data_IF_973768930710
#
_entry.id   IF_973768930710
#
_cell.length_a   1.000
_cell.length_b   1.000
_cell.length_c   1.000
_cell.angle_alpha   90.00
_cell.angle_beta   90.00
_cell.angle_gamma   90.00
#
_symmetry.space_group_name_H-M   'P 1'
#
loop_
_entity.id
_entity.type
_entity.pdbx_description
1 polymer ?
#
# COMPACT_ATOMS: atom_id res chain seq x y z
N UNK A 1 4.42 -8.36 9.06
CA UNK A 1 3.44 -9.04 8.82
C UNK A 1 3.71 -10.24 7.39
N UNK A 2 2.50 -11.03 7.22
CA UNK A 2 2.78 -12.02 6.17
C UNK A 2 2.03 -11.57 4.72
N UNK A 3 2.21 -10.58 4.70
CA UNK A 3 2.15 -10.09 3.45
C UNK A 3 2.21 -8.30 3.43
N UNK A 4 2.03 -7.80 2.21
CA UNK A 4 1.91 -6.07 1.71
C UNK A 4 3.38 -5.54 1.14
N UNK A 5 4.32 -6.56 0.85
CA UNK A 5 5.54 -6.34 0.11
C UNK A 5 5.52 -7.52 -1.33
N UNK A 6 5.94 -7.41 -1.81
CA UNK A 6 6.14 -8.06 -3.65
C UNK A 6 7.56 -7.98 -3.73
N UNK A 7 8.38 -9.22 -2.73
CA UNK A 7 9.82 -8.85 -3.18
C UNK A 7 10.09 -9.31 -4.74
N UNK A 8 11.25 -8.75 -5.58
CA UNK A 8 11.76 -9.16 -6.91
C UNK A 8 13.13 -8.78 -6.90
N UNK A 9 13.66 -9.66 -7.85
CA UNK A 9 15.61 -9.40 -8.02
C UNK A 9 15.68 -9.54 -9.67
N UNK A 10 16.60 -9.03 -9.84
CA UNK A 10 17.20 -8.62 -11.26
C UNK A 10 17.90 -10.00 -11.88
N UNK A 11 17.47 -10.28 -13.03
CA UNK A 11 17.91 -11.77 -13.39
C UNK A 11 19.80 -11.83 -13.84
N UNK A 12 20.23 -10.08 -13.98
CA UNK A 12 20.78 -9.40 -14.07
C UNK A 12 22.14 -8.18 -13.38
N UNK A 13 21.85 -8.64 -11.99
CA UNK A 13 22.17 -7.96 -11.00
C UNK A 13 23.69 -7.32 -11.33
N UNK A 14 24.71 -8.14 -11.74
CA UNK A 14 26.04 -7.48 -11.88
C UNK A 14 26.41 -6.52 -13.42
N UNK A 15 25.07 -6.38 -14.25
CA UNK A 15 24.70 -5.62 -15.70
C UNK A 15 24.25 -3.94 -14.71
N UNK A 16 23.18 -4.55 -13.80
CA UNK A 16 21.90 -3.49 -13.03
C UNK A 16 22.19 -3.62 -11.65
N UNK A 17 23.54 -3.35 -10.88
CA UNK A 17 23.35 -3.26 -9.32
C UNK A 17 22.26 -3.08 -8.51
N UNK A 18 21.95 -1.91 -9.00
CA UNK A 18 20.91 -0.71 -8.14
C UNK A 18 19.57 -1.21 -8.35
N UNK A 19 19.60 -2.29 -9.00
CA UNK A 19 18.12 -3.12 -8.93
C UNK A 19 18.11 -4.68 -9.01
N UNK A 20 19.57 -4.86 -7.83
CA UNK A 20 19.51 -6.31 -7.82
C UNK A 20 18.28 -6.72 -6.72
N UNK A 21 17.74 -5.99 -6.02
CA UNK A 21 16.75 -6.27 -5.13
C UNK A 21 15.88 -4.73 -5.70
N UNK A 22 14.86 -5.17 -5.97
CA UNK A 22 13.52 -4.04 -6.68
C UNK A 22 11.93 -4.03 -5.53
N UNK A 23 12.09 -4.21 -4.94
CA UNK A 23 10.72 -4.99 -3.87
C UNK A 23 9.95 -3.79 -4.18
N UNK A 24 8.72 -4.20 -4.35
CA UNK A 24 7.46 -3.29 -4.16
C UNK A 24 6.81 -3.07 -2.79
N UNK A 25 6.84 -2.22 -2.19
CA UNK A 25 5.93 -2.34 -0.82
C UNK A 25 4.56 -1.47 -1.53
N UNK A 26 3.59 -2.04 -0.80
CA UNK A 26 1.87 -1.44 -1.18
C UNK A 26 1.55 -1.15 0.10
N UNK A 27 1.23 0.27 -0.46
CA UNK A 27 0.91 1.30 1.06
C UNK A 27 -0.96 1.50 1.32
N UNK A 28 -1.43 0.96 2.23
CA UNK A 28 -3.10 1.52 1.90
C UNK A 28 -3.40 2.51 2.38
N UNK A 29 -4.27 3.02 1.28
CA UNK A 29 -4.93 4.20 0.67
C UNK A 29 -6.06 4.94 1.21
N UNK A 30 -6.01 6.63 1.65
CA UNK A 30 -7.14 6.66 2.10
C UNK A 30 -8.58 6.09 1.24
N UNK A 31 -10.09 5.82 1.89
CA UNK A 31 -11.15 5.81 1.07
C UNK A 31 -11.32 6.71 -0.23
N UNK A 32 -11.62 6.66 -1.49
CA UNK A 32 -11.79 7.24 -2.38
C UNK A 32 -10.24 7.94 -2.89
N UNK A 33 -9.10 7.65 -2.14
CA UNK A 33 -8.15 8.29 -2.63
C UNK A 33 -8.18 9.94 -2.44
N UNK A 34 -8.77 10.63 -1.33
CA UNK A 34 -8.60 12.12 -1.49
C UNK A 34 -7.36 12.12 -0.30
N UNK A 35 -6.30 13.29 -0.75
CA UNK A 35 -5.39 13.32 0.29
C UNK A 35 -5.20 14.88 0.20
N UNK A 36 -4.57 15.10 1.34
CA UNK A 36 -3.74 16.37 1.78
C UNK A 36 -2.36 16.27 0.82
N UNK A 37 -1.97 17.79 0.66
CA UNK A 37 -0.93 17.73 0.01
C UNK A 37 0.50 17.69 1.55
N UNK A 38 0.24 17.98 2.37
CA UNK A 38 0.95 17.77 3.23
C UNK A 38 1.06 15.97 3.98
N UNK A 39 0.68 15.06 3.38
CA UNK A 39 0.19 13.78 3.42
C UNK A 39 0.98 13.23 2.56
N UNK A 40 1.13 13.98 1.33
CA UNK A 40 1.66 13.01 0.05
C UNK A 40 3.42 13.95 0.26
N UNK A 41 3.55 14.81 0.72
CA UNK A 41 4.94 14.90 0.64
C UNK A 41 5.41 14.49 1.73
N UNK A 42 5.12 14.18 2.79
CA UNK A 42 5.58 13.46 3.73
C UNK A 42 6.04 11.84 3.43
N UNK A 43 4.76 11.17 3.08
CA UNK A 43 5.09 9.88 2.15
C UNK A 43 6.35 9.82 1.10
N UNK A 44 6.38 10.82 0.68
CA UNK A 44 7.78 11.16 -0.74
C UNK A 44 8.61 11.50 -0.20
N UNK A 45 9.13 12.30 1.59
CA UNK A 45 10.20 12.19 1.96
C UNK A 45 10.36 10.98 2.34
N UNK A 46 9.46 10.63 2.80
CA UNK A 46 9.96 8.67 3.59
C UNK A 46 10.36 7.61 2.45
N UNK A 47 10.02 8.23 1.55
CA UNK A 47 10.10 7.20 0.08
C UNK A 47 11.35 7.69 -0.37
N UNK A 48 11.86 8.57 -0.65
CA UNK A 48 13.07 9.04 -1.26
C UNK A 48 14.02 8.36 -0.23
N UNK A 49 13.71 8.79 0.89
CA UNK A 49 14.67 7.83 2.29
C UNK A 49 15.04 6.58 2.00
N UNK A 50 13.90 6.13 1.71
CA UNK A 50 13.92 4.48 1.66
C UNK A 50 13.98 3.59 0.53
N UNK A 51 13.87 4.36 -0.67
CA UNK A 51 13.59 3.70 -2.15
C UNK A 51 13.83 4.62 -2.98
N UNK A 52 13.28 4.20 -4.43
CA UNK A 52 13.71 4.62 -5.28
C UNK A 52 12.99 6.12 -5.73
N UNK A 53 12.09 6.75 -5.25
CA UNK A 53 11.32 7.02 -5.57
C UNK A 53 10.57 7.01 -6.68
N UNK A 54 10.34 6.11 -7.54
CA UNK A 54 9.18 5.46 -8.03
C UNK A 54 8.38 5.28 -7.21
N UNK A 55 6.96 5.70 -8.30
CA UNK A 55 5.94 5.14 -8.03
C UNK A 55 4.89 4.87 -8.56
N UNK A 56 3.82 4.05 -8.05
CA UNK A 56 2.62 3.89 -8.85
C UNK A 56 1.16 4.74 -8.10
N UNK A 57 0.73 5.87 -8.83
CA UNK A 57 -0.66 6.30 -8.04
C UNK A 57 -1.42 6.09 -9.04
N UNK A 58 -2.16 4.94 -8.75
CA UNK A 58 -2.71 3.63 -7.88
C UNK A 58 -2.17 2.63 -8.29
N UNK A 59 -1.97 1.42 -7.57
CA UNK A 59 -2.04 -0.02 -8.27
C UNK A 59 -3.51 -0.31 -8.00
N UNK A 60 -3.77 -1.36 -9.41
CA UNK A 60 -5.67 -1.41 -9.60
C UNK A 60 -6.80 -2.04 -8.57
N UNK A 61 -5.88 -2.58 -7.28
CA UNK A 61 -6.66 -3.09 -6.39
C UNK A 61 -7.15 -1.90 -5.24
N UNK A 62 -5.87 -0.81 -5.33
CA UNK A 62 -6.27 0.55 -4.70
C UNK A 62 -4.64 1.26 -3.51
N UNK A 63 -4.27 0.03 -3.25
CA UNK A 63 -2.67 0.39 -2.98
C UNK A 63 -2.17 1.27 -3.37
N UNK A 64 -1.30 2.89 -3.07
CA UNK A 64 -0.14 3.09 -2.86
C UNK A 64 0.98 2.01 -3.36
N UNK A 65 1.23 2.24 -4.70
CA UNK A 65 2.63 1.15 -4.87
C UNK A 65 4.06 1.86 -4.77
N UNK A 66 4.74 1.51 -3.96
CA UNK A 66 6.25 2.56 -3.76
C UNK A 66 6.82 1.27 -4.51
N UNK A 67 7.75 1.76 -5.64
CA UNK A 67 8.49 0.88 -6.53
C UNK A 67 10.12 0.54 -6.30
N UNK A 68 10.01 -0.39 -5.70
CA UNK A 68 11.31 -0.33 -5.75
C UNK A 68 12.60 -0.13 -4.39
N UNK A 69 12.75 -1.27 -3.67
CA UNK A 69 13.78 -1.18 -2.41
C UNK A 69 14.55 -2.00 -2.12
N UNK A 70 15.59 -1.96 -1.55
CA UNK A 70 15.95 -3.35 -0.93
C UNK A 70 15.40 -3.84 0.27
N UNK A 71 16.04 -5.12 0.44
CA UNK A 71 15.48 -6.21 1.91
C UNK A 71 15.72 -4.72 3.22
N UNK A 72 17.11 -4.98 3.21
CA UNK A 72 17.54 -3.69 4.68
C UNK A 72 15.85 -2.92 4.95
N UNK A 73 16.04 -1.88 4.20
CA UNK A 73 15.01 -0.83 4.13
C UNK A 73 13.68 -1.35 4.49
N UNK A 74 12.83 -2.43 4.28
CA UNK A 74 11.67 -2.76 4.48
C UNK A 74 11.25 -2.07 6.20
N UNK A 75 11.80 -2.68 6.66
CA UNK A 75 11.69 -2.68 8.69
C UNK A 75 11.88 -1.30 8.76
N UNK A 76 12.95 -0.88 8.37
CA UNK A 76 13.06 0.38 8.58
C UNK A 76 11.66 1.90 8.24
N UNK A 77 11.80 1.31 6.67
CA UNK A 77 10.55 2.11 6.15
C UNK A 77 9.47 2.05 6.56
N UNK A 78 8.61 1.02 7.00
CA UNK A 78 7.57 0.40 7.75
C UNK A 78 7.23 1.14 9.17
N UNK A 79 8.64 1.00 10.00
CA UNK A 79 8.58 1.76 11.34
C UNK A 79 7.87 3.15 11.14
N UNK A 80 8.71 3.82 10.21
CA UNK A 80 8.70 5.01 9.71
C UNK A 80 7.27 5.63 9.26
N UNK A 81 6.77 4.67 8.67
CA UNK A 81 5.27 5.03 8.06
C UNK A 81 4.10 4.67 9.12
N UNK A 82 4.28 3.73 9.96
CA UNK A 82 3.68 3.95 11.24
C UNK A 82 3.76 4.71 12.65
N UNK A 83 5.47 4.79 12.55
CA UNK A 83 5.11 5.96 13.58
C UNK A 83 5.21 7.44 13.30
N UNK A 84 5.54 7.89 11.69
CA UNK A 84 5.44 9.37 11.93
C UNK A 84 4.19 9.38 11.22
N UNK A 85 3.46 8.64 10.33
CA UNK A 85 2.52 9.05 9.48
C UNK A 85 1.24 8.49 9.91
N UNK A 86 1.04 7.51 10.92
CA UNK A 86 0.21 6.34 11.41
C UNK A 86 0.15 5.63 10.03
N UNK A 87 0.33 5.46 9.32
CA UNK A 87 0.13 4.50 7.78
C UNK A 87 0.24 3.08 8.08
N UNK A 88 -0.42 2.24 7.33
CA UNK A 88 -0.10 0.82 7.27
C UNK A 88 0.77 0.95 5.81
N UNK A 89 0.48 -1.14 5.77
CA UNK A 89 0.70 -1.59 4.78
C UNK A 89 -0.61 -2.26 3.72
N UNK A 90 -0.66 -1.81 2.56
CA UNK A 90 -1.59 -3.11 2.25
C UNK A 90 -1.91 -4.74 2.03
N UNK A 91 -2.53 -5.74 1.03
CA UNK A 91 -2.97 -6.92 1.25
C UNK A 91 -1.81 -7.14 0.20
N UNK A 92 -1.48 -8.22 0.45
CA UNK A 92 -0.61 -9.04 -0.80
C UNK A 92 -0.88 -10.77 -0.24
N UNK A 93 -0.90 -11.52 -0.90
CA UNK A 93 -0.74 -13.17 -0.66
C UNK A 93 -2.26 -13.98 -0.59
N UNK A 94 -2.51 -14.94 0.23
CA UNK A 94 -3.80 -15.58 0.40
C UNK A 94 -4.94 -15.08 1.43
N UNK A 95 -5.11 -13.81 1.36
CA UNK A 95 -5.66 -12.65 2.40
C UNK A 95 -6.81 -11.68 1.49
N UNK A 96 -7.27 -11.42 2.71
CA UNK A 96 -8.47 -10.59 2.41
C UNK A 96 -7.88 -8.97 1.37
N UNK A 97 -7.32 -8.53 0.85
CA UNK A 97 -6.13 -7.78 -0.16
C UNK A 97 -7.16 -6.09 0.01
N UNK A 98 -6.62 -4.99 0.22
CA UNK A 98 -7.13 -3.56 0.35
C UNK A 98 -8.29 -3.21 -0.68
N UNK A 99 -9.56 -3.24 0.78
CA UNK A 99 -10.60 -2.46 -0.03
C UNK A 99 -10.80 -1.53 -0.94
N UNK A 100 -11.46 -1.59 -2.04
CA UNK A 100 -11.60 0.13 -2.35
C UNK A 100 -12.70 0.28 -2.69
N UNK A 101 -13.34 1.87 -3.02
CA UNK A 101 -14.63 2.31 -2.81
C UNK A 101 -14.55 3.25 -3.99
N UNK A 102 -15.86 3.60 -4.52
CA UNK A 102 -16.00 5.11 -5.29
C UNK A 102 -15.37 5.92 -4.59
N UNK A 103 -16.04 7.00 -5.38
CA UNK A 103 -16.15 8.49 -4.46
C UNK A 103 -17.82 8.46 -3.64
N UNK A 104 -18.51 8.32 -3.95
CA UNK A 104 -19.66 7.81 -3.10
C UNK A 104 -20.10 9.27 -3.11
N UNK A 105 -20.84 9.01 -1.68
CA UNK A 105 -21.58 10.42 -1.60
C UNK A 105 -20.74 12.04 -0.79
N UNK A 106 -19.35 11.83 -1.37
CA UNK A 106 -18.41 12.68 -1.07
C UNK A 106 -18.95 13.83 -2.22
N UNK A 107 -19.03 12.92 -3.26
CA UNK A 107 -19.53 13.76 -4.70
C UNK A 107 -19.55 13.32 -5.69
N UNK A 108 -20.78 12.45 -5.32
CA UNK A 108 -22.09 12.07 -6.51
C UNK A 108 -23.37 11.94 -5.61
N UNK A 109 -24.52 12.55 -6.29
CA UNK A 109 -25.61 12.86 -6.33
C UNK A 109 -26.64 11.42 -6.39
N UNK A 110 -25.53 10.29 -6.91
CA UNK A 110 -26.12 9.01 -6.92
C UNK A 110 -25.74 8.16 -6.18
N UNK A 111 -24.94 8.24 -4.97
CA UNK A 111 -24.72 7.34 -4.11
C UNK A 111 -25.81 7.26 -3.10
N UNK A 112 -26.16 5.62 -3.29
CA UNK A 112 -27.17 5.21 -2.22
C UNK A 112 -26.77 5.24 -0.91
N UNK A 113 -25.48 4.72 -0.77
CA UNK A 113 -24.64 5.03 0.57
C UNK A 113 -23.42 5.10 0.98
N UNK A 114 -23.35 5.30 2.34
CA UNK A 114 -21.65 5.43 2.51
C UNK A 114 -20.23 5.06 2.04
N UNK A 115 -20.33 4.53 0.85
CA UNK A 115 -19.15 3.93 0.21
C UNK A 115 -17.73 3.91 0.92
N UNK A 116 -17.49 5.03 1.43
CA UNK A 116 -16.37 5.48 1.69
C UNK A 116 -16.26 5.17 3.55
N UNK A 117 -17.23 5.62 4.33
CA UNK A 117 -17.40 4.87 5.61
C UNK A 117 -17.79 3.55 5.79
N UNK A 118 -18.14 2.36 4.60
CA UNK A 118 -18.48 1.05 4.55
C UNK A 118 -16.92 0.66 4.41
N UNK A 119 -15.76 1.14 3.03
CA UNK A 119 -14.49 0.54 2.59
C UNK A 119 -13.97 0.75 4.02
N UNK A 120 -13.63 1.73 4.71
CA UNK A 120 -12.95 2.31 5.81
C UNK A 120 -13.07 1.02 6.91
N UNK A 121 -14.52 1.26 7.74
CA UNK A 121 -14.68 0.30 8.10
C UNK A 121 -14.47 -1.39 8.27
N UNK A 122 -14.98 -1.97 6.78
CA UNK A 122 -14.13 -3.25 6.51
C UNK A 122 -12.80 -3.21 6.79
N UNK A 123 -12.03 -2.19 6.40
CA UNK A 123 -10.59 -2.30 6.07
C UNK A 123 -10.25 -2.60 7.28
N UNK A 124 -10.46 -1.73 8.87
CA UNK A 124 -10.16 -1.38 9.91
C UNK A 124 -10.41 -2.97 11.01
N UNK A 125 -11.67 -3.04 10.00
CA UNK A 125 -12.52 -4.21 11.06
C UNK A 125 -11.92 -5.94 10.77
N UNK A 126 -11.29 -5.82 9.43
CA UNK A 126 -10.54 -6.95 9.25
C UNK A 126 -9.23 -7.07 8.79
N UNK A 127 -8.45 -6.39 9.62
CA UNK A 127 -7.20 -5.98 9.69
C UNK A 127 -6.63 -7.25 9.66
N UNK A 128 -6.74 -8.19 10.67
CA UNK A 128 -5.74 -9.62 10.52
C UNK A 128 -5.85 -9.99 9.43
N UNK A 129 -6.68 -10.44 8.74
CA UNK A 129 -7.28 -10.98 7.37
C UNK A 129 -6.88 -10.48 6.27
N UNK A 130 -6.17 -8.84 6.53
CA UNK A 130 -5.42 -8.46 5.79
C UNK A 130 -3.98 -8.55 5.87
N UNK A 131 -3.02 -9.20 6.81
CA UNK A 131 -2.19 -9.00 6.96
C UNK A 131 -1.63 -9.99 7.27
N UNK A 132 -2.56 -10.94 7.66
CA UNK A 132 -1.80 -12.79 8.35
C UNK A 132 -2.65 -13.71 7.28
N UNK A 133 -2.12 -13.60 5.88
CA UNK A 133 -2.44 -15.08 5.15
C UNK A 133 -3.37 -16.02 5.52
N UNK A 134 -4.37 -15.76 5.64
CA UNK A 134 -5.28 -17.39 6.16
C UNK A 134 -6.03 -18.04 5.33
N UNK A 135 -6.19 -17.59 4.36
CA UNK A 135 -7.24 -17.74 3.08
C UNK A 135 -6.73 -18.91 2.48
N UNK A 136 -7.38 -20.33 1.89
CA UNK A 136 -7.26 -20.96 0.65
C UNK A 136 -6.33 -19.71 -0.51
N UNK A 137 -7.11 -18.54 -1.00
CA UNK A 137 -6.52 -17.95 -1.94
C UNK A 137 -6.87 -16.25 -1.71
N UNK A 138 -6.56 -15.80 -2.64
CA UNK A 138 -6.83 -14.40 -2.54
C UNK A 138 -8.26 -14.12 -2.47
N UNK A 139 -8.42 -12.88 -1.09
CA UNK A 139 -10.31 -12.57 -1.34
C UNK A 139 -10.38 -10.97 -2.16
N UNK A 140 -10.96 -10.22 -2.72
CA UNK A 140 -11.43 -8.76 -2.91
C UNK A 140 -12.61 -8.74 -2.92
#
# INVERSE_FOLDING_TARGET
YGGGIVGRYSDVPERFPGVEHFHTIRVAQPASKYYSTENLRKLMDLWEKHGSAVTNFHGSTGDIILLGTRTENLEPFFWDLTHEMGQDLGGSGSNLRTPACCLGQSRCEWSCYDTQETCYHLTLHYQDEIHRPAFPYKFK
#
